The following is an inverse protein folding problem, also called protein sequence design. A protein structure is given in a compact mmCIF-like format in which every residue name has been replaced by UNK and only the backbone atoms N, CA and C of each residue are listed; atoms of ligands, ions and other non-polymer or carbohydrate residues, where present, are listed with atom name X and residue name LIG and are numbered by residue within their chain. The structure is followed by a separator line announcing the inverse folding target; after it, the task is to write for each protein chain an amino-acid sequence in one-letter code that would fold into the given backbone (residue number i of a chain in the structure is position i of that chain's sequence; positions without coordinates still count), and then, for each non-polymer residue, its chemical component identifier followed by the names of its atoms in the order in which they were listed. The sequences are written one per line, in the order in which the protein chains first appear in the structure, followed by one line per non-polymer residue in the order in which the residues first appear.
data_IF_689726408937
#
_entry.id   IF_689726408937
#
_cell.length_a   1.000
_cell.length_b   1.000
_cell.length_c   1.000
_cell.angle_alpha   90.00
_cell.angle_beta   90.00
_cell.angle_gamma   90.00
#
_symmetry.space_group_name_H-M   'P 1'
#
loop_
_entity.id
_entity.type
_entity.pdbx_description
1 polymer ?
#
# COMPACT_ATOMS: atom_id res chain seq x y z
N UNK A 1 16.12 -11.57 -5.59
CA UNK A 1 15.11 -11.82 -4.28
C UNK A 1 15.32 -10.31 -3.54
N UNK A 2 14.99 -9.29 -3.62
CA UNK A 2 16.01 -8.11 -3.58
C UNK A 2 15.17 -8.24 -1.71
N UNK A 3 16.32 -8.53 -0.90
CA UNK A 3 15.83 -8.25 0.46
C UNK A 3 16.43 -6.74 0.77
N UNK A 4 15.53 -6.07 1.89
CA UNK A 4 15.75 -4.94 2.14
C UNK A 4 16.95 -4.55 3.40
N UNK A 5 17.88 -4.32 2.39
CA UNK A 5 19.22 -4.09 2.69
C UNK A 5 20.06 -4.55 4.27
N UNK A 6 18.84 -5.78 4.58
CA UNK A 6 19.33 -6.48 5.29
C UNK A 6 18.65 -6.33 6.92
N UNK A 7 18.00 -5.27 6.46
CA UNK A 7 16.93 -4.39 7.78
C UNK A 7 15.55 -4.91 7.93
N UNK A 8 15.03 -5.48 8.95
CA UNK A 8 13.63 -5.96 8.96
C UNK A 8 12.95 -4.75 8.76
N UNK A 9 11.61 -4.54 7.82
CA UNK A 9 11.01 -3.79 7.85
C UNK A 9 9.57 -4.84 8.43
N UNK A 10 9.17 -3.49 8.89
CA UNK A 10 7.74 -3.82 10.42
C UNK A 10 6.95 -2.54 10.31
N UNK A 11 5.73 -2.99 10.78
CA UNK A 11 4.80 -1.77 10.62
C UNK A 11 4.50 -0.58 9.29
N UNK A 12 4.73 -1.64 8.48
CA UNK A 12 4.14 -0.42 6.76
C UNK A 12 3.00 -0.41 6.34
N UNK A 13 2.71 0.59 6.00
CA UNK A 13 1.39 0.51 5.11
C UNK A 13 1.56 -0.21 3.27
N UNK A 14 0.76 -1.24 3.31
CA UNK A 14 1.15 -1.51 1.28
C UNK A 14 -0.12 -1.10 0.66
N UNK A 15 0.05 -0.40 0.00
CA UNK A 15 -1.89 -0.60 -0.98
C UNK A 15 -1.16 -1.11 -2.75
N UNK A 16 -2.50 -1.56 -2.58
CA UNK A 16 -2.66 -2.49 -4.48
C UNK A 16 -3.20 -1.37 -5.17
N UNK A 17 -2.88 -0.71 -6.22
CA UNK A 17 -3.56 0.25 -7.03
C UNK A 17 -4.13 -0.12 -8.19
N UNK A 18 -4.37 -1.35 -8.43
CA UNK A 18 -4.26 -1.91 -9.95
C UNK A 18 -6.07 -1.65 -10.47
N UNK A 19 -6.47 -1.43 -11.67
CA UNK A 19 -8.08 -1.55 -11.77
C UNK A 19 -8.57 -2.96 -11.99
N UNK A 20 -7.37 -3.70 -12.18
CA UNK A 20 -8.57 -5.12 -12.52
C UNK A 20 -7.46 -6.15 -11.02
N UNK A 21 -8.12 -6.63 -9.92
CA UNK A 21 -7.66 -7.16 -9.08
C UNK A 21 -7.36 -8.58 -9.47
N UNK A 22 -6.12 -8.81 -9.22
CA UNK A 22 -5.03 -10.35 -9.25
C UNK A 22 -4.33 -10.58 -8.26
N UNK A 23 -4.53 -11.54 -8.43
CA UNK A 23 -4.19 -12.63 -7.35
C UNK A 23 -2.71 -12.32 -6.62
N UNK A 24 -1.77 -11.76 -7.77
CA UNK A 24 -0.50 -11.85 -7.66
C UNK A 24 -0.17 -10.33 -6.55
N UNK A 25 -0.94 -8.87 -7.00
CA UNK A 25 -0.40 -7.85 -5.73
C UNK A 25 -1.51 -8.62 -4.87
N UNK A 26 -2.47 -8.76 -4.75
CA UNK A 26 -3.30 -9.30 -3.68
C UNK A 26 -2.61 -9.88 -2.81
N UNK A 27 -1.29 -11.32 -2.80
CA UNK A 27 -0.94 -11.62 -2.40
C UNK A 27 0.30 -11.10 -1.83
N UNK A 28 1.27 -10.50 -3.06
CA UNK A 28 2.47 -10.11 -2.32
C UNK A 28 2.63 -8.50 -2.33
N UNK A 29 1.59 -7.78 -2.56
CA UNK A 29 1.56 -6.69 -1.98
C UNK A 29 0.75 -6.19 -0.44
N UNK A 30 -0.71 -6.84 -0.68
CA UNK A 30 -1.53 -6.25 0.42
C UNK A 30 -1.25 -7.40 1.46
N UNK A 31 -1.39 -8.86 1.52
CA UNK A 31 -1.69 -10.21 2.48
C UNK A 31 0.17 -10.54 3.24
N UNK A 32 0.84 -10.63 2.32
CA UNK A 32 2.19 -11.19 2.53
C UNK A 32 2.78 -10.18 3.23
N UNK A 33 2.74 -8.84 3.10
CA UNK A 33 3.95 -7.90 3.78
C UNK A 33 3.44 -7.81 5.40
N UNK A 34 1.69 -8.15 5.53
CA UNK A 34 0.98 -7.81 7.00
C UNK A 34 0.84 -9.07 7.54
N UNK A 35 0.89 -10.04 7.10
CA UNK A 35 0.87 -11.59 7.32
C UNK A 35 1.45 -11.68 8.98
N UNK A 36 2.30 -11.41 9.04
CA UNK A 36 3.19 -11.22 10.78
C UNK A 36 2.26 -10.56 11.97
N UNK A 37 0.89 -9.90 11.29
CA UNK A 37 0.18 -8.83 11.93
C UNK A 37 0.66 -7.49 12.37
N UNK A 38 1.64 -6.81 11.53
CA UNK A 38 2.21 -5.88 11.39
C UNK A 38 1.87 -5.27 10.32
N UNK A 39 1.88 -3.98 10.49
CA UNK A 39 1.47 -3.19 9.07
C UNK A 39 -0.29 -3.04 8.99
N UNK A 40 -0.22 -3.13 7.61
CA UNK A 40 -1.63 -2.42 7.20
C UNK A 40 -1.72 -2.67 5.87
N UNK A 41 -2.56 -2.97 5.07
CA UNK A 41 -2.48 -3.66 3.54
C UNK A 41 -3.99 -3.17 2.99
N UNK A 42 -3.72 -2.76 1.93
CA UNK A 42 -5.44 -2.02 1.06
C UNK A 42 -5.01 -2.02 -0.03
N UNK A 43 -6.03 -1.97 -1.02
CA UNK A 43 -6.74 -2.65 -1.89
C UNK A 43 -7.33 -1.48 -2.27
N UNK A 44 -6.72 -0.53 -3.33
CA UNK A 44 -8.22 0.53 -4.26
C UNK A 44 -7.88 0.42 -5.26
N UNK A 45 -9.30 -0.12 -6.01
CA UNK A 45 -9.90 -0.28 -7.51
C UNK A 45 -10.26 1.02 -8.51
N UNK A 46 -9.40 1.18 -9.85
CA UNK A 46 -9.67 2.84 -10.46
C UNK A 46 -8.93 3.04 -11.31
N UNK A 47 -8.99 4.04 -11.88
CA UNK A 47 -7.62 4.50 -12.72
C UNK A 47 -6.48 4.96 -11.51
N UNK A 48 -5.54 4.35 -11.23
CA UNK A 48 -4.47 5.12 -10.83
C UNK A 48 -3.77 6.41 -10.77
N UNK A 49 -3.91 6.80 -12.39
CA UNK A 49 -3.87 8.50 -12.46
C UNK A 49 -4.18 9.43 -11.79
N UNK A 50 -5.62 8.84 -11.55
CA UNK A 50 -6.44 9.66 -10.67
C UNK A 50 -6.25 9.11 -9.29
N UNK A 51 -5.97 8.33 -8.48
CA UNK A 51 -5.94 7.75 -7.22
C UNK A 51 -5.08 7.96 -6.35
N UNK A 52 -3.27 7.72 -7.27
CA UNK A 52 -2.38 8.11 -6.63
C UNK A 52 -2.56 9.64 -6.77
N UNK A 53 -2.93 10.83 -7.23
CA UNK A 53 -2.89 12.20 -7.05
C UNK A 53 -3.98 12.52 -5.80
N UNK A 54 -4.96 11.48 -6.13
CA UNK A 54 -6.23 12.30 -5.15
C UNK A 54 -5.30 11.47 -3.61
N UNK A 55 -4.37 10.16 -3.32
CA UNK A 55 -4.37 9.73 -2.07
C UNK A 55 -3.31 10.70 -1.30
N UNK A 56 -2.76 11.20 -2.61
CA UNK A 56 -1.37 12.21 -1.97
C UNK A 56 -1.82 13.47 -1.62
N UNK A 57 -2.97 14.16 -1.97
CA UNK A 57 -4.01 15.20 -1.25
C UNK A 57 -4.65 14.90 -0.57
N UNK A 58 -5.34 13.77 -0.12
CA UNK A 58 -6.05 12.93 1.29
C UNK A 58 -4.68 13.23 1.99
N UNK A 59 -3.75 12.91 1.94
CA UNK A 59 -2.52 12.89 2.74
C UNK A 59 -2.09 13.91 3.48
N UNK A 60 -2.00 15.11 2.35
CA UNK A 60 -1.44 16.36 2.73
C UNK A 60 -2.76 16.93 3.44
N UNK A 61 -3.60 17.13 3.18
CA UNK A 61 -5.05 17.34 4.03
C UNK A 61 -5.40 17.08 5.49
N UNK A 62 -4.95 15.62 5.22
CA UNK A 62 -4.95 14.72 6.61
C UNK A 62 -3.82 15.28 7.39
N UNK A 63 -2.56 15.73 7.29
CA UNK A 63 -1.71 16.06 7.68
C UNK A 63 -1.51 17.73 8.30
N UNK A 64 -2.28 18.45 7.52
CA UNK A 64 -2.61 20.15 7.98
C UNK A 64 -4.05 20.42 8.70
N UNK A 65 -4.56 19.12 9.12
CA UNK A 65 -5.07 19.09 10.32
C UNK A 65 -4.92 19.22 11.63
N UNK A 66 -5.02 20.35 12.47
CA UNK A 66 -4.67 20.37 13.74
C UNK A 66 -5.12 18.59 14.52
#
# INVERSE_FOLDING_TARGET
MVRNLGYKVRNFTTVNMDFIQRYRPLTNVVRRPTKDGTGRGYTLTGHHEIMVPLLAAAIIEGLSKP
#
